data_IF_808374713883
#
_entry.id   IF_808374713883
#
_cell.length_a   1.000
_cell.length_b   1.000
_cell.length_c   1.000
_cell.angle_alpha   90.00
_cell.angle_beta   90.00
_cell.angle_gamma   90.00
#
_symmetry.space_group_name_H-M   'P 1'
#
loop_
_entity.id
_entity.type
_entity.pdbx_description
1 polymer ?
#
# COMPACT_ATOMS: atom_id res chain seq x y z
N UNK A 1 0.16 21.18 8.34
CA UNK A 1 -0.07 20.53 9.43
C UNK A 1 0.44 18.84 8.78
N UNK A 2 1.81 18.44 8.60
CA UNK A 2 1.68 17.16 7.55
C UNK A 2 1.47 16.13 8.71
N UNK A 3 0.15 15.34 8.79
CA UNK A 3 -0.29 14.50 10.14
C UNK A 3 0.64 13.20 9.51
N UNK A 4 1.56 12.63 10.53
CA UNK A 4 2.53 11.51 10.25
C UNK A 4 1.51 10.58 9.41
N UNK A 5 2.19 10.05 8.60
CA UNK A 5 1.58 8.42 7.67
C UNK A 5 1.51 7.94 8.68
N UNK A 6 0.77 6.83 8.99
CA UNK A 6 0.18 6.08 9.86
C UNK A 6 1.26 4.23 9.92
N UNK A 7 1.45 4.06 10.16
CA UNK A 7 2.47 2.91 10.36
C UNK A 7 2.55 1.78 9.04
N UNK A 8 2.97 2.56 8.09
CA UNK A 8 2.86 1.31 6.74
C UNK A 8 3.87 0.53 6.14
N UNK A 9 3.24 -0.72 6.23
CA UNK A 9 3.96 -1.97 6.17
C UNK A 9 3.82 -2.57 4.58
N UNK A 10 4.69 -3.70 4.21
CA UNK A 10 4.74 -3.91 2.88
C UNK A 10 4.15 -5.57 3.16
N UNK A 11 3.00 -5.33 2.47
CA UNK A 11 2.07 -6.57 2.99
C UNK A 11 2.00 -7.39 1.51
N UNK A 12 1.38 -8.36 1.20
CA UNK A 12 0.93 -8.82 0.20
C UNK A 12 2.25 -10.21 -0.61
N UNK A 13 2.88 -11.01 0.44
CA UNK A 13 3.51 -11.69 0.14
C UNK A 13 2.90 -13.33 -0.43
N UNK A 14 2.88 -13.49 -1.66
CA UNK A 14 2.15 -14.07 -2.26
C UNK A 14 2.92 -15.67 -2.71
N UNK A 15 4.76 -15.54 -2.65
CA UNK A 15 5.41 -16.46 -3.08
C UNK A 15 6.10 -17.11 -2.08
N UNK A 16 6.37 -18.15 -1.83
CA UNK A 16 7.05 -19.07 -1.20
C UNK A 16 8.59 -18.78 -0.48
N UNK A 17 8.66 -18.47 -1.93
CA UNK A 17 10.30 -18.96 -3.24
C UNK A 17 10.59 -17.77 -3.95
N UNK A 18 11.56 -17.10 -3.98
CA UNK A 18 12.00 -16.56 -5.69
C UNK A 18 11.32 -17.11 -6.45
N UNK A 19 10.75 -16.58 -7.72
CA UNK A 19 10.57 -17.17 -8.99
C UNK A 19 11.78 -17.16 -9.62
N UNK A 20 11.86 -18.25 -10.48
CA UNK A 20 12.64 -18.50 -11.57
C UNK A 20 12.37 -17.60 -12.44
N UNK A 21 13.38 -16.55 -13.49
CA UNK A 21 14.75 -17.03 -13.33
C UNK A 21 15.56 -16.53 -12.76
N UNK A 22 15.33 -15.77 -11.38
CA UNK A 22 16.30 -15.40 -10.06
C UNK A 22 16.69 -15.84 -9.13
N UNK A 23 17.98 -15.83 -9.15
CA UNK A 23 18.17 -16.89 -8.26
C UNK A 23 17.96 -16.70 -6.61
N UNK A 24 18.26 -17.70 -6.20
CA UNK A 24 17.52 -17.58 -4.83
C UNK A 24 18.13 -16.67 -3.65
N UNK A 25 19.67 -16.08 -4.32
CA UNK A 25 20.23 -15.13 -3.02
C UNK A 25 20.56 -13.78 -3.95
N UNK A 26 19.33 -13.50 -4.76
CA UNK A 26 19.19 -12.31 -5.14
C UNK A 26 19.70 -11.12 -4.42
N UNK A 27 19.80 -9.79 -4.68
CA UNK A 27 19.87 -8.93 -3.21
C UNK A 27 18.93 -8.52 -3.15
N UNK A 28 17.90 -9.08 -3.49
CA UNK A 28 16.24 -8.52 -3.18
C UNK A 28 15.01 -9.74 -3.99
N UNK A 29 15.51 -10.72 -2.91
CA UNK A 29 14.92 -12.07 -2.90
C UNK A 29 13.59 -11.86 -2.01
N UNK A 30 13.52 -11.01 -1.07
CA UNK A 30 12.38 -10.24 -0.64
C UNK A 30 11.57 -9.88 -1.00
N UNK A 31 11.49 -8.93 -2.09
CA UNK A 31 11.15 -8.32 -2.95
C UNK A 31 10.20 -9.22 -3.89
N UNK A 32 11.03 -10.07 -4.55
CA UNK A 32 10.86 -10.91 -5.61
C UNK A 32 9.80 -12.10 -5.01
N UNK A 33 9.02 -12.11 -3.89
CA UNK A 33 8.24 -12.77 -3.33
C UNK A 33 6.69 -12.58 -3.73
N UNK A 34 7.08 -10.74 -3.48
CA UNK A 34 5.89 -10.10 -3.88
C UNK A 34 5.36 -10.06 -5.12
N UNK A 35 4.27 -10.13 -5.56
CA UNK A 35 3.94 -10.31 -7.09
C UNK A 35 3.11 -8.80 -7.48
N UNK A 36 3.37 -7.94 -6.20
CA UNK A 36 2.88 -6.01 -6.83
C UNK A 36 3.21 -5.84 -5.39
N UNK A 37 2.80 -4.25 -5.02
CA UNK A 37 2.84 -3.04 -4.45
C UNK A 37 1.62 -3.25 -3.63
N UNK A 38 1.69 -3.85 -2.47
CA UNK A 38 0.91 -3.28 -1.32
C UNK A 38 0.66 -2.66 -0.05
N UNK A 39 0.09 -1.51 -0.54
CA UNK A 39 0.44 -0.36 0.95
C UNK A 39 -1.20 -0.64 1.66
N UNK A 40 -0.90 -0.43 3.06
CA UNK A 40 -2.07 -0.86 3.96
C UNK A 40 -2.40 0.03 5.20
N UNK A 41 -3.22 0.73 5.22
CA UNK A 41 -3.48 1.55 6.61
C UNK A 41 -4.97 1.53 7.20
N UNK A 42 -4.34 0.70 8.67
CA UNK A 42 -5.57 0.95 9.61
C UNK A 42 -5.84 2.40 10.16
N UNK A 43 -7.11 2.65 9.89
CA UNK A 43 -7.96 3.90 10.60
C UNK A 43 -8.62 2.90 11.83
N UNK A 44 -9.32 4.14 12.87
CA UNK A 44 -10.65 3.62 13.90
C UNK A 44 -11.44 3.98 13.28
N UNK A 45 -12.58 3.47 13.64
CA UNK A 45 -14.27 3.42 13.12
C UNK A 45 -14.46 4.77 13.37
N UNK A 46 -14.99 5.14 12.53
CA UNK A 46 -14.97 6.80 12.66
C UNK A 46 -16.80 6.88 12.99
N UNK A 47 -17.32 7.75 13.51
CA UNK A 47 -18.40 8.15 13.83
C UNK A 47 -19.80 8.56 12.35
N UNK A 48 -18.63 8.99 11.67
CA UNK A 48 -19.68 9.19 10.14
C UNK A 48 -20.12 7.72 9.47
N UNK A 49 -19.76 6.63 10.28
CA UNK A 49 -20.14 5.29 9.37
C UNK A 49 -21.13 5.02 9.40
N UNK A 50 -22.15 4.98 8.52
CA UNK A 50 -23.28 4.53 8.24
C UNK A 50 -23.96 6.27 7.66
N UNK A 51 -23.26 6.57 7.62
CA UNK A 51 -23.92 7.67 7.03
C UNK A 51 -23.49 8.58 5.84
N UNK A 52 -23.91 9.62 5.19
CA UNK A 52 -23.15 9.73 3.46
C UNK A 52 -22.15 10.85 3.63
N UNK A 53 -21.59 11.31 4.94
CA UNK A 53 -20.70 11.99 5.41
C UNK A 53 -19.10 10.68 5.76
N UNK A 54 -19.63 9.33 5.77
CA UNK A 54 -18.65 8.45 5.28
C UNK A 54 -18.00 8.62 4.17
N UNK A 55 -17.87 9.00 2.92
CA UNK A 55 -17.58 9.05 1.61
C UNK A 55 -16.92 9.88 1.64
N UNK A 56 -16.73 11.57 2.44
CA UNK A 56 -15.71 12.56 2.29
C UNK A 56 -14.63 11.52 3.29
N UNK A 57 -15.16 10.94 4.57
CA UNK A 57 -14.17 10.75 5.46
C UNK A 57 -13.31 9.90 5.10
N UNK A 58 -14.02 8.96 3.78
CA UNK A 58 -13.11 7.72 3.60
C UNK A 58 -11.96 8.63 1.80
N UNK A 59 -12.74 9.44 1.51
CA UNK A 59 -11.68 10.67 0.14
C UNK A 59 -10.82 11.09 1.05
N UNK A 60 -10.14 11.57 1.86
CA UNK A 60 -9.58 12.64 2.54
C UNK A 60 -8.77 11.72 3.29
N UNK A 61 -8.98 10.21 3.56
CA UNK A 61 -7.88 8.81 3.46
C UNK A 61 -7.19 8.41 2.59
N UNK A 62 -8.01 8.05 1.61
CA UNK A 62 -7.72 8.17 0.41
C UNK A 62 -6.61 8.85 -0.47
N UNK A 63 -7.06 9.86 -0.24
CA UNK A 63 -5.78 11.50 -1.06
C UNK A 63 -4.74 11.09 0.11
N UNK A 64 -4.22 10.68 1.24
CA UNK A 64 -2.74 10.23 1.87
C UNK A 64 -2.49 9.64 0.84
N UNK A 65 -2.59 8.62 -0.41
CA UNK A 65 -1.84 7.61 -0.86
C UNK A 65 -1.36 8.32 -2.13
N UNK A 66 -2.14 9.83 -2.81
CA UNK A 66 -2.21 10.30 -3.53
C UNK A 66 -0.66 10.38 -4.45
N UNK A 67 0.32 10.35 -3.71
CA UNK A 67 1.77 10.75 -4.10
C UNK A 67 2.60 9.39 -4.04
N UNK A 68 1.71 8.51 -3.77
CA UNK A 68 2.35 6.89 -4.29
C UNK A 68 1.66 6.27 -5.24
N UNK A 69 0.65 7.01 -5.36
CA UNK A 69 -0.90 6.91 -6.53
C UNK A 69 0.13 6.79 -8.23
N UNK A 70 0.50 8.98 -7.67
CA UNK A 70 0.99 9.28 -8.95
C UNK A 70 2.15 8.87 -9.30
N UNK A 71 3.03 8.15 -8.07
CA UNK A 71 4.78 7.86 -8.33
C UNK A 71 4.17 6.74 -9.06
N UNK A 72 3.44 6.03 -9.05
CA UNK A 72 3.43 4.58 -9.85
C UNK A 72 2.74 4.56 -10.31
N UNK A 73 1.65 5.38 -10.82
CA UNK A 73 1.28 5.63 -12.58
C UNK A 73 2.12 6.68 -13.21
N UNK A 74 3.25 7.16 -12.99
CA UNK A 74 4.05 7.66 -13.98
C UNK A 74 5.53 6.88 -13.85
N UNK A 75 5.95 6.09 -13.25
CA UNK A 75 6.95 5.07 -13.33
C UNK A 75 6.94 3.81 -13.66
N UNK A 76 5.68 3.34 -13.76
CA UNK A 76 5.55 1.64 -13.71
C UNK A 76 4.42 1.34 -14.90
N UNK A 77 3.71 2.12 -15.98
CA UNK A 77 2.40 2.51 -16.43
C UNK A 77 3.11 2.82 -17.75
#
# INVERSE_FOLDING_TARGET
MIEALPEASVAGQQLKRVPAPWDASHPHEDLLRYKGIQVRAMFGLPPELGSEAFVTWCAARIETFLPLHRRLVDEVL
#
